data_IF_750155757223
#
_entry.id   IF_750155757223
#
_cell.length_a   1.000
_cell.length_b   1.000
_cell.length_c   1.000
_cell.angle_alpha   90.00
_cell.angle_beta   90.00
_cell.angle_gamma   90.00
#
_symmetry.space_group_name_H-M   'P 1'
#
loop_
_entity.id
_entity.type
_entity.pdbx_description
1 polymer ?
#
# COMPACT_ATOMS: atom_id res chain seq x y z
N UNK A 1 -13.28 15.15 -8.35
CA UNK A 1 -13.79 14.24 -7.29
C UNK A 1 -11.98 14.25 -6.91
N UNK A 2 -11.85 13.98 -5.55
CA UNK A 2 -10.51 13.55 -5.03
C UNK A 2 -9.85 12.64 -5.68
N UNK A 3 -8.49 12.79 -5.78
CA UNK A 3 -7.96 10.62 -6.26
C UNK A 3 -7.67 10.36 -4.79
N UNK A 4 -8.20 9.48 -4.83
CA UNK A 4 -8.54 8.41 -3.96
C UNK A 4 -8.30 7.00 -4.86
N UNK A 5 -7.94 5.46 -3.88
CA UNK A 5 -7.97 4.35 -4.42
C UNK A 5 -9.71 4.33 -4.84
N UNK A 6 -10.93 4.27 -4.79
CA UNK A 6 -11.74 4.12 -5.36
C UNK A 6 -11.99 4.70 -6.47
N UNK A 7 -11.43 5.82 -6.61
CA UNK A 7 -11.03 7.06 -7.71
C UNK A 7 -10.68 6.00 -9.06
N UNK A 8 -8.79 5.46 -8.33
CA UNK A 8 -8.20 4.57 -9.12
C UNK A 8 -9.01 3.41 -9.68
N UNK A 9 -9.57 2.49 -8.80
CA UNK A 9 -10.50 1.26 -10.03
C UNK A 9 -11.29 1.66 -10.78
N UNK A 10 -12.15 3.02 -10.32
CA UNK A 10 -12.87 3.25 -11.78
C UNK A 10 -12.34 3.69 -12.97
N UNK A 11 -11.16 4.48 -12.70
CA UNK A 11 -10.38 4.97 -14.05
C UNK A 11 -9.55 3.69 -14.46
N UNK A 12 -9.10 2.55 -13.67
CA UNK A 12 -8.76 1.61 -14.24
C UNK A 12 -10.22 0.72 -15.35
N UNK A 13 -11.09 0.34 -14.57
CA UNK A 13 -12.08 0.01 -15.20
C UNK A 13 -13.01 0.32 -16.55
N UNK A 14 -12.84 2.06 -16.14
CA UNK A 14 -13.15 2.77 -17.50
C UNK A 14 -11.72 2.70 -18.81
N UNK A 15 -11.08 2.55 -18.49
CA UNK A 15 -9.96 1.92 -19.44
C UNK A 15 -9.58 0.64 -19.92
N UNK A 16 -10.57 -0.74 -19.30
CA UNK A 16 -9.86 -1.73 -19.44
C UNK A 16 -8.78 -2.54 -19.02
N UNK A 17 -8.34 -1.57 -17.83
CA UNK A 17 -6.98 -1.80 -17.56
C UNK A 17 -7.24 -2.78 -16.12
N UNK A 18 -8.86 -3.17 -15.30
CA UNK A 18 -9.35 -3.81 -14.29
C UNK A 18 -10.07 -4.86 -14.58
N UNK A 19 -9.65 -5.99 -14.25
CA UNK A 19 -10.94 -7.47 -14.03
C UNK A 19 -10.89 -7.45 -12.62
N UNK A 20 -12.28 -7.57 -12.49
CA UNK A 20 -13.11 -7.87 -11.26
C UNK A 20 -13.04 -9.70 -11.31
N UNK A 21 -12.74 -9.97 -10.13
CA UNK A 21 -12.75 -11.46 -9.92
C UNK A 21 -13.97 -11.68 -8.70
N UNK A 22 -15.20 -11.88 -8.82
CA UNK A 22 -16.16 -12.73 -8.36
C UNK A 22 -15.96 -14.02 -7.74
N UNK A 23 -15.59 -14.60 -8.41
CA UNK A 23 -15.79 -15.99 -7.92
C UNK A 23 -14.29 -15.44 -6.07
N UNK A 24 -15.38 -16.94 -5.12
CA UNK A 24 -14.30 -16.21 -3.36
C UNK A 24 -12.96 -16.95 -4.15
N UNK A 25 -11.79 -16.20 -3.27
CA UNK A 25 -10.38 -15.89 -3.78
C UNK A 25 -9.61 -16.10 -2.30
N UNK A 26 -8.93 -16.92 -1.83
CA UNK A 26 -8.77 -17.63 -0.25
C UNK A 26 -7.29 -16.84 -0.43
N UNK A 27 -6.89 -15.43 0.27
CA UNK A 27 -5.73 -14.77 -0.05
C UNK A 27 -4.17 -15.76 0.39
N UNK A 28 -4.47 -17.11 1.27
CA UNK A 28 -3.00 -16.81 1.38
C UNK A 28 -2.66 -18.47 0.61
N UNK A 29 -3.47 -19.02 -0.44
CA UNK A 29 -3.51 -20.44 -1.08
C UNK A 29 -3.96 -19.61 -2.89
N UNK A 30 -4.83 -18.75 -3.15
CA UNK A 30 -4.64 -18.90 -4.46
C UNK A 30 -4.58 -17.60 -5.03
N UNK A 31 -4.80 -16.33 -4.33
CA UNK A 31 -4.63 -15.16 -4.77
C UNK A 31 -3.00 -14.94 -5.29
N UNK A 32 -1.66 -15.03 -4.65
CA UNK A 32 -0.37 -15.18 -4.74
C UNK A 32 -0.49 -15.54 -6.31
N UNK A 33 -0.96 -16.70 -6.57
CA UNK A 33 -0.98 -17.61 -8.18
C UNK A 33 -1.94 -16.42 -9.26
N UNK A 34 -2.72 -15.88 -8.92
CA UNK A 34 -3.95 -14.93 -9.37
C UNK A 34 -3.21 -13.94 -9.78
N UNK A 35 -2.41 -13.44 -9.12
CA UNK A 35 -2.07 -11.98 -9.25
C UNK A 35 -0.61 -12.44 -9.73
N UNK A 36 0.49 -13.38 -9.90
CA UNK A 36 1.39 -13.50 -10.83
C UNK A 36 0.88 -13.93 -12.57
N UNK A 37 0.22 -14.24 -12.37
CA UNK A 37 -1.10 -14.83 -13.95
C UNK A 37 -1.22 -13.28 -14.54
N UNK A 38 -1.69 -12.71 -13.69
CA UNK A 38 -2.57 -11.57 -14.50
C UNK A 38 -1.38 -10.40 -15.17
N UNK A 39 -0.11 -10.32 -14.48
CA UNK A 39 0.70 -9.26 -14.99
C UNK A 39 0.37 -7.67 -15.85
N UNK A 40 -0.75 -8.12 -16.16
CA UNK A 40 -1.12 -6.97 -17.72
C UNK A 40 -2.29 -6.13 -16.95
N UNK A 41 -3.14 -6.69 -16.25
CA UNK A 41 -4.28 -6.14 -15.83
C UNK A 41 -4.27 -5.92 -13.98
N UNK A 42 -5.11 -4.99 -13.77
CA UNK A 42 -5.20 -5.02 -12.23
C UNK A 42 -5.93 -5.96 -11.67
N UNK A 43 -6.64 -6.22 -10.14
CA UNK A 43 -6.99 -7.35 -10.06
C UNK A 43 -7.85 -7.04 -9.07
N UNK A 44 -9.32 -7.13 -8.70
CA UNK A 44 -9.49 -6.60 -8.36
C UNK A 44 -10.95 -7.78 -7.45
N UNK A 45 -10.30 -8.38 -6.52
CA UNK A 45 -10.90 -9.61 -5.74
C UNK A 45 -12.03 -9.29 -5.05
N UNK A 46 -13.29 -9.21 -5.61
CA UNK A 46 -14.63 -8.76 -4.42
C UNK A 46 -15.35 -9.70 -3.69
N UNK A 47 -14.96 -11.20 -3.85
CA UNK A 47 -15.07 -12.25 -2.57
C UNK A 47 -13.85 -12.37 -1.69
N UNK A 48 -13.41 -11.90 -0.65
CA UNK A 48 -11.95 -12.71 -0.30
C UNK A 48 -12.33 -13.83 1.34
N UNK A 49 -11.75 -15.14 1.05
CA UNK A 49 -12.63 -16.32 1.39
C UNK A 49 -12.02 -16.38 2.80
N UNK A 50 -12.82 -16.39 3.90
CA UNK A 50 -12.56 -16.03 5.07
C UNK A 50 -12.01 -14.63 5.95
N UNK A 51 -12.53 -13.53 4.79
CA UNK A 51 -12.04 -12.13 5.50
C UNK A 51 -13.48 -11.28 4.78
N UNK A 52 -14.78 -11.77 5.35
CA UNK A 52 -16.27 -11.15 4.80
C UNK A 52 -16.12 -9.39 4.56
N UNK A 53 -16.79 -8.94 4.24
CA UNK A 53 -16.76 -7.23 4.09
C UNK A 53 -15.59 -7.11 2.88
N UNK A 54 -14.35 -7.73 3.11
CA UNK A 54 -13.20 -7.17 2.40
C UNK A 54 -13.45 -7.30 0.70
N UNK A 55 -12.69 -7.00 0.33
CA UNK A 55 -12.23 -7.01 -1.13
C UNK A 55 -10.45 -6.21 -1.39
N UNK A 56 -9.93 -6.69 -2.27
CA UNK A 56 -8.58 -6.70 -2.25
C UNK A 56 -8.35 -6.22 -3.66
N UNK A 57 -7.42 -5.04 -4.17
CA UNK A 57 -6.83 -4.86 -5.37
C UNK A 57 -5.76 -5.13 -5.26
N UNK A 58 -5.12 -5.78 -6.26
CA UNK A 58 -3.68 -5.84 -6.78
C UNK A 58 -3.02 -5.78 -8.03
N UNK A 59 -2.26 -5.73 -8.08
CA UNK A 59 -1.41 -5.13 -9.84
C UNK A 59 -1.72 -3.74 -10.14
N UNK A 60 -2.04 -2.63 -8.98
CA UNK A 60 -2.53 -1.48 -9.20
C UNK A 60 -1.48 -0.61 -8.96
N UNK A 61 -0.19 -0.19 -9.56
CA UNK A 61 -0.25 -0.38 -10.91
C UNK A 61 0.76 -1.55 -11.10
N UNK A 62 0.22 -2.54 -12.13
CA UNK A 62 0.77 -3.62 -12.62
C UNK A 62 2.19 -3.31 -14.16
N UNK A 63 2.00 -2.07 -14.95
CA UNK A 63 2.84 -1.42 -16.15
C UNK A 63 3.02 -0.53 -16.06
N UNK A 64 3.51 0.04 -16.81
CA UNK A 64 3.71 0.99 -17.34
C UNK A 64 2.46 1.95 -17.81
N UNK A 65 1.69 1.50 -18.33
CA UNK A 65 0.07 1.72 -18.77
C UNK A 65 -0.59 1.78 -17.94
N UNK A 66 -0.59 1.65 -16.30
CA UNK A 66 -1.01 2.05 -15.38
C UNK A 66 -0.59 2.83 -14.84
N UNK A 67 0.89 3.54 -14.99
CA UNK A 67 1.76 4.86 -14.50
C UNK A 67 1.08 5.61 -15.54
N UNK A 68 1.58 5.64 -16.16
CA UNK A 68 0.97 6.69 -17.27
C UNK A 68 -0.80 7.11 -17.01
N UNK A 69 -1.49 6.47 -16.99
CA UNK A 69 -3.20 6.65 -16.66
C UNK A 69 -3.20 7.28 -15.26
N UNK A 70 -2.37 6.86 -14.10
CA UNK A 70 -2.32 7.16 -13.12
C UNK A 70 -1.45 8.64 -12.71
N UNK A 71 -0.22 9.32 -13.69
CA UNK A 71 -0.51 10.61 -14.30
C UNK A 71 -0.92 11.14 -14.99
N UNK A 72 -2.02 10.80 -15.54
CA UNK A 72 -2.71 11.61 -16.63
C UNK A 72 -2.15 12.08 -17.72
N UNK A 73 -1.58 10.57 -18.13
CA UNK A 73 -0.53 11.30 -19.19
C UNK A 73 -0.83 9.88 -20.68
N UNK A 74 0.60 9.92 -21.14
CA UNK A 74 0.97 8.66 -21.76
C UNK A 74 2.01 8.33 -21.50
N UNK A 75 2.64 6.80 -21.68
CA UNK A 75 3.84 5.85 -21.50
C UNK A 75 5.04 6.69 -21.87
N UNK A 76 4.72 7.25 -23.19
CA UNK A 76 5.76 7.80 -24.12
C UNK A 76 6.31 8.97 -23.27
N UNK A 77 5.09 9.45 -22.49
CA UNK A 77 5.56 11.06 -22.15
C UNK A 77 5.23 10.57 -20.38
N UNK A 78 5.14 9.70 -19.89
CA UNK A 78 5.57 9.36 -18.29
C UNK A 78 6.52 9.76 -17.42
N UNK A 79 8.09 8.88 -17.94
CA UNK A 79 9.49 9.89 -17.70
C UNK A 79 9.38 11.18 -17.58
N UNK A 80 8.96 12.27 -18.90
CA UNK A 80 9.50 13.07 -18.57
C UNK A 80 8.55 14.24 -17.61
N UNK A 81 7.20 13.58 -18.21
CA UNK A 81 6.46 14.99 -16.55
C UNK A 81 6.30 13.72 -15.65
N UNK A 82 6.86 12.19 -14.95
CA UNK A 82 7.03 12.42 -13.65
C UNK A 82 8.48 13.26 -12.99
N UNK A 83 9.43 13.53 -14.25
CA UNK A 83 10.33 13.80 -13.40
C UNK A 83 10.33 15.42 -13.40
N UNK A 84 9.50 16.70 -14.12
CA UNK A 84 9.51 17.44 -14.22
C UNK A 84 8.50 17.48 -13.11
N UNK A 85 7.55 16.90 -12.67
CA UNK A 85 7.02 17.06 -11.42
C UNK A 85 7.40 16.59 -9.75
N UNK A 86 8.45 15.95 -10.12
CA UNK A 86 9.49 15.34 -8.87
C UNK A 86 10.63 16.82 -8.16
N UNK A 87 10.44 17.64 -9.77
CA UNK A 87 10.69 18.97 -8.85
C UNK A 87 10.30 20.15 -8.31
N UNK A 88 8.89 20.18 -8.38
CA UNK A 88 7.69 20.66 -8.27
C UNK A 88 6.86 20.54 -6.94
N UNK A 89 7.44 19.82 -5.77
CA UNK A 89 6.35 19.68 -4.99
C UNK A 89 5.80 20.26 -4.55
N UNK A 90 4.68 20.11 -3.79
CA UNK A 90 3.39 21.06 -3.69
C UNK A 90 3.16 20.42 -2.19
N UNK A 91 2.97 21.35 -1.29
CA UNK A 91 2.79 21.17 0.11
C UNK A 91 1.52 20.68 0.36
N UNK A 92 1.53 19.55 1.32
CA UNK A 92 0.41 18.84 1.77
C UNK A 92 -0.60 20.13 2.93
N UNK A 93 -2.12 19.32 2.44
CA UNK A 93 -2.75 20.49 3.66
C UNK A 93 -3.22 19.70 4.79
N UNK A 94 -3.14 20.25 5.69
CA UNK A 94 -3.63 19.50 7.09
C UNK A 94 -5.42 19.36 6.73
N UNK A 95 -5.62 17.98 7.32
CA UNK A 95 -7.36 18.40 7.29
C UNK A 95 -7.46 17.63 8.80
N UNK A 96 -8.68 17.82 9.03
CA UNK A 96 -9.30 17.24 10.64
C UNK A 96 -9.91 15.82 10.63
N UNK A 97 -10.34 15.44 9.28
CA UNK A 97 -11.16 14.53 9.22
C UNK A 97 -10.97 13.58 7.78
N UNK A 98 -10.87 12.48 7.49
CA UNK A 98 -11.40 11.93 5.87
C UNK A 98 -11.65 10.37 6.07
N UNK A 99 -12.07 9.99 4.95
CA UNK A 99 -13.07 8.30 5.03
C UNK A 99 -12.30 7.27 5.70
N UNK A 100 -10.73 7.84 5.84
CA UNK A 100 -9.51 6.99 6.72
C UNK A 100 -9.93 6.85 8.11
N UNK A 101 -11.14 8.09 8.71
CA UNK A 101 -11.75 8.19 10.34
C UNK A 101 -12.59 7.25 9.96
N UNK A 102 -13.36 6.77 9.54
CA UNK A 102 -15.01 5.81 9.30
C UNK A 102 -14.89 5.03 10.63
N UNK A 103 -13.95 4.07 10.33
CA UNK A 103 -13.79 2.67 11.55
C UNK A 103 -12.40 3.00 11.96
N UNK A 104 -12.09 3.33 13.69
CA UNK A 104 -11.14 3.88 14.15
C UNK A 104 -11.60 2.36 15.44
N UNK A 105 -9.86 1.33 15.34
CA UNK A 105 -9.79 -0.04 16.86
C UNK A 105 -8.73 0.85 17.30
N UNK A 106 -8.68 0.37 18.50
CA UNK A 106 -7.79 1.25 19.30
C UNK A 106 -6.93 -0.16 20.46
N UNK A 107 -5.64 -0.15 20.72
CA UNK A 107 -5.32 -1.35 21.92
C UNK A 107 -5.85 -2.75 21.32
N UNK A 108 -6.38 -3.01 22.45
CA UNK A 108 -6.76 -4.61 22.38
C UNK A 108 -7.77 -4.63 21.07
N UNK A 109 -8.61 -3.71 20.71
CA UNK A 109 -9.17 -4.14 19.67
C UNK A 109 -8.76 -4.00 18.25
N UNK A 110 -7.65 -3.96 18.41
CA UNK A 110 -6.41 -3.90 16.85
C UNK A 110 -6.32 -5.46 16.90
N UNK A 111 -6.50 -5.70 15.35
CA UNK A 111 -6.29 -7.41 15.15
C UNK A 111 -6.00 -6.98 13.76
N UNK A 112 -4.67 -7.02 13.12
CA UNK A 112 -4.07 -7.12 11.79
C UNK A 112 -4.36 -8.25 11.52
N UNK A 113 -4.41 -9.51 11.78
CA UNK A 113 -4.62 -10.76 11.02
C UNK A 113 -6.09 -10.90 10.75
N UNK A 114 -6.99 -9.72 11.02
CA UNK A 114 -8.34 -9.57 10.32
C UNK A 114 -8.11 -9.02 8.45
N UNK A 115 -7.38 -8.71 8.56
CA UNK A 115 -7.10 -8.33 7.22
C UNK A 115 -6.68 -8.88 6.23
N UNK A 116 -6.66 -9.07 5.28
CA UNK A 116 -7.01 -9.69 4.10
C UNK A 116 -5.30 -10.01 3.31
N UNK A 117 -4.20 -9.48 3.93
CA UNK A 117 -3.15 -9.81 3.41
C UNK A 117 -2.47 -11.25 2.99
N UNK A 118 -2.04 -11.26 2.13
CA UNK A 118 -1.77 -12.54 0.99
C UNK A 118 -0.73 -13.09 1.35
N UNK A 119 -0.43 -14.83 0.81
CA UNK A 119 0.76 -15.31 0.87
C UNK A 119 1.59 -15.29 -0.57
N UNK A 120 2.23 -14.33 -0.96
CA UNK A 120 3.20 -14.57 -2.02
C UNK A 120 4.28 -15.81 -2.41
N UNK A 121 4.44 -16.42 -3.52
CA UNK A 121 5.37 -16.81 -3.75
C UNK A 121 5.48 -17.80 -2.82
N UNK A 122 6.83 -18.25 -2.40
CA UNK A 122 7.32 -19.25 -1.01
C UNK A 122 7.07 -18.82 0.12
N UNK A 123 6.55 -18.00 0.32
CA UNK A 123 6.48 -17.17 1.90
C UNK A 123 5.71 -17.96 2.51
N UNK A 124 5.80 -18.08 3.83
CA UNK A 124 4.75 -18.66 4.90
C UNK A 124 3.60 -18.21 6.03
N UNK A 125 4.20 -16.44 5.61
CA UNK A 125 3.13 -15.96 6.31
C UNK A 125 2.86 -14.94 5.26
N UNK A 126 1.49 -14.15 6.09
CA UNK A 126 0.68 -13.58 5.08
C UNK A 126 1.79 -12.19 5.57
N UNK A 127 1.72 -11.73 4.40
CA UNK A 127 2.67 -9.78 4.09
C UNK A 127 1.57 -8.60 3.74
N UNK A 128 1.69 -7.35 4.70
CA UNK A 128 0.83 -6.46 4.07
C UNK A 128 1.86 -5.90 3.12
N UNK A 129 2.04 -6.21 1.61
CA UNK A 129 2.97 -5.94 0.43
C UNK A 129 2.90 -4.31 0.55
N UNK A 130 2.10 -4.41 0.27
CA UNK A 130 1.75 -2.35 -0.32
C UNK A 130 1.99 -1.18 0.79
N UNK A 131 2.57 -1.53 2.13
CA UNK A 131 2.21 -0.77 3.51
C UNK A 131 3.00 0.29 2.85
N UNK A 132 2.51 1.20 3.07
CA UNK A 132 3.66 2.91 2.52
C UNK A 132 3.59 3.11 3.86
N UNK A 133 4.76 3.24 4.29
CA UNK A 133 5.07 3.83 5.99
C UNK A 133 5.66 4.93 5.85
N UNK A 134 5.63 5.94 6.91
CA UNK A 134 5.75 7.32 7.21
C UNK A 134 6.35 7.04 8.29
N UNK A 135 8.00 7.75 8.06
CA UNK A 135 8.23 8.25 9.58
C UNK A 135 8.90 9.38 9.64
N UNK A 136 9.07 10.09 10.91
CA UNK A 136 9.21 11.66 11.13
C UNK A 136 10.45 11.29 11.61
N UNK A 137 11.67 11.98 11.31
CA UNK A 137 13.03 12.63 11.67
C UNK A 137 12.93 12.81 12.88
N UNK A 138 13.21 12.67 13.69
CA UNK A 138 13.62 13.18 15.13
C UNK A 138 14.10 14.30 15.92
N UNK A 139 15.08 14.65 15.03
CA UNK A 139 15.76 16.24 14.82
C UNK A 139 15.16 16.88 13.73
N UNK A 140 15.09 16.88 12.81
CA UNK A 140 14.60 17.96 11.46
C UNK A 140 13.16 18.01 11.58
N UNK A 141 12.49 16.63 12.09
CA UNK A 141 10.81 16.88 11.61
C UNK A 141 10.65 16.44 10.20
N UNK A 142 11.42 16.84 9.58
CA UNK A 142 11.08 15.60 8.21
C UNK A 142 10.46 14.25 8.48
N UNK A 143 9.22 14.03 7.12
CA UNK A 143 8.90 13.25 6.93
C UNK A 143 9.52 12.59 6.08
N UNK A 144 9.47 11.56 5.95
CA UNK A 144 10.14 10.18 5.01
C UNK A 144 8.61 9.11 4.41
N UNK A 145 8.71 8.77 3.55
CA UNK A 145 7.50 7.91 3.07
C UNK A 145 8.39 6.60 1.89
N UNK A 146 7.70 5.79 2.23
CA UNK A 146 8.83 4.30 1.61
C UNK A 146 7.42 3.27 1.58
N UNK A 147 8.18 2.28 0.91
CA UNK A 147 6.81 1.28 0.73
C UNK A 147 8.10 0.23 1.54
N UNK A 148 7.47 -0.64 2.76
CA UNK A 148 7.91 -1.88 3.37
C UNK A 148 6.89 -2.96 3.72
N UNK A 149 7.35 -4.28 3.11
CA UNK A 149 6.81 -5.15 3.38
C UNK A 149 7.01 -5.51 5.06
N UNK A 150 5.32 -5.69 5.31
CA UNK A 150 5.05 -5.97 6.77
C UNK A 150 4.56 -7.34 7.14
N UNK A 151 5.57 -8.13 6.84
CA UNK A 151 5.34 -9.45 7.81
C UNK A 151 4.11 -9.85 8.75
N UNK A 152 3.09 -10.29 8.86
CA UNK A 152 2.28 -10.11 10.25
C UNK A 152 2.52 -11.54 11.13
N UNK A 153 2.67 -11.07 12.26
CA UNK A 153 3.26 -11.66 13.44
C UNK A 153 2.53 -11.79 14.10
N UNK A 154 1.64 -11.81 14.26
CA UNK A 154 0.51 -11.67 15.64
C UNK A 154 -0.92 -10.36 14.82
N UNK A 155 -1.88 -10.16 16.11
CA UNK A 155 -2.90 -9.21 16.30
C UNK A 155 -2.56 -7.77 15.98
N UNK A 156 -1.32 -7.44 16.68
CA UNK A 156 -0.63 -6.54 16.91
C UNK A 156 0.85 -6.07 16.69
N UNK A 157 1.20 -6.92 15.53
CA UNK A 157 2.95 -7.15 15.54
C UNK A 157 3.09 -7.80 14.05
N UNK A 158 4.19 -6.85 13.73
CA UNK A 158 4.65 -6.74 12.03
C UNK A 158 5.87 -7.07 12.19
N UNK A 159 6.41 -7.75 11.82
CA UNK A 159 8.24 -8.03 10.73
C UNK A 159 8.35 -6.83 9.87
N UNK A 160 9.29 -5.95 10.00
CA UNK A 160 9.24 -5.19 8.61
C UNK A 160 11.47 -5.19 8.55
N UNK A 161 11.07 -5.24 7.12
CA UNK A 161 12.44 -5.42 7.00
C UNK A 161 12.88 -3.66 5.88
N UNK A 162 13.56 -3.08 7.01
CA UNK A 162 14.37 -1.69 6.75
C UNK A 162 15.67 -1.78 6.15
N UNK A 163 16.05 -1.93 5.14
CA UNK A 163 17.40 -1.33 4.29
C UNK A 163 17.62 0.09 4.44
N UNK A 164 19.07 -0.37 4.17
CA UNK A 164 19.91 0.94 4.60
C UNK A 164 19.52 2.29 3.77
N UNK A 165 18.41 3.49 3.61
CA UNK A 165 17.96 4.16 3.32
C UNK A 165 17.21 5.07 3.97
N UNK A 166 16.73 6.41 3.51
CA UNK A 166 16.52 7.27 4.74
C UNK A 166 15.76 6.76 5.79
N UNK A 167 14.48 5.64 5.72
CA UNK A 167 13.63 5.31 6.93
C UNK A 167 14.74 4.44 7.79
N UNK A 168 15.86 3.89 7.35
CA UNK A 168 17.09 3.44 8.31
C UNK A 168 17.82 4.59 8.74
N UNK A 169 17.98 5.42 8.57
CA UNK A 169 18.52 6.94 8.98
C UNK A 169 17.69 7.40 10.15
N UNK A 170 16.51 7.43 9.82
CA UNK A 170 15.50 7.88 10.38
C UNK A 170 15.64 7.10 12.25
N UNK A 171 15.68 5.65 12.17
CA UNK A 171 15.36 4.23 12.76
C UNK A 171 16.65 4.33 13.74
N UNK A 172 18.01 4.65 12.89
CA UNK A 172 18.92 4.73 13.72
C UNK A 172 19.07 5.77 15.24
N UNK A 173 18.46 6.81 14.45
CA UNK A 173 18.54 8.10 15.60
C UNK A 173 17.35 7.42 16.91
N UNK A 174 16.17 6.77 16.58
CA UNK A 174 15.26 6.97 18.03
C UNK A 174 16.09 5.26 18.55
N UNK A 175 16.67 4.30 17.55
CA UNK A 175 17.60 3.30 18.67
C UNK A 175 18.64 3.89 19.41
N UNK A 176 19.38 5.53 19.19
CA UNK A 176 20.42 5.97 20.02
C UNK A 176 19.83 6.26 21.04
N UNK A 177 18.59 6.47 20.81
CA UNK A 177 17.83 7.49 21.91
C UNK A 177 16.87 6.22 22.74
N UNK A 178 17.25 5.26 22.30
CA UNK A 178 16.60 3.99 23.51
C UNK A 178 14.92 4.37 23.01
N UNK A 179 14.23 5.27 22.02
CA UNK A 179 13.39 5.42 22.23
C UNK A 179 12.50 4.67 21.04
N UNK A 180 11.59 4.25 21.00
CA UNK A 180 10.62 3.62 19.62
C UNK A 180 10.24 4.64 18.70
N UNK A 181 10.51 4.18 17.72
CA UNK A 181 9.94 5.15 16.24
C UNK A 181 8.74 5.06 15.64
N UNK A 182 7.80 6.49 15.99
CA UNK A 182 6.57 6.11 16.14
C UNK A 182 6.20 6.23 14.53
N UNK A 183 5.58 5.28 13.58
CA UNK A 183 5.04 5.48 12.55
C UNK A 183 3.55 5.22 12.19
N UNK A 184 3.19 5.50 10.80
CA UNK A 184 2.06 5.51 10.07
C UNK A 184 2.04 4.39 9.00
N UNK A 185 1.12 4.01 8.55
CA UNK A 185 1.38 3.15 7.65
C UNK A 185 -0.04 2.97 6.85
N UNK A 186 -0.55 3.41 5.89
CA UNK A 186 -1.85 3.25 4.81
C UNK A 186 -1.31 2.29 3.30
#
# INVERSE_FOLDING_TARGET
MPRDMRAWIRELENAGELVRITKAVHPHTQMGALLYQSREKALLFENVDGFPGWKSLGMAPANLRHAALAYGTTVENLIPTAAERALKRQPTELVSTGPVKEVILKGDQVDITKLPAHIAGSEETPYIAAGLMVARDPDSGIRNVAFHRLQVKGPRKTGALIVPRHTREILNKYEARNEAMPVAIF
#
